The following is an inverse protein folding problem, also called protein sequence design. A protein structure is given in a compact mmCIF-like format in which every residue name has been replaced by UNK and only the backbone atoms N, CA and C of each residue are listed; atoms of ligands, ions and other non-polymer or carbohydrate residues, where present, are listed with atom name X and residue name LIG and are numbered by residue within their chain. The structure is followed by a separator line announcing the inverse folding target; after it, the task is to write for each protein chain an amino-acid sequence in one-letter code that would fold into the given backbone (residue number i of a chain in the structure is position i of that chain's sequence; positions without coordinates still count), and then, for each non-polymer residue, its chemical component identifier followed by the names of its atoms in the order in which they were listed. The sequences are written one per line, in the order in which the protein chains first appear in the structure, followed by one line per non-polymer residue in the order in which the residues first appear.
data_IF_797940997670
#
_entry.id   IF_797940997670
#
_cell.length_a   1.000
_cell.length_b   1.000
_cell.length_c   1.000
_cell.angle_alpha   90.00
_cell.angle_beta   90.00
_cell.angle_gamma   90.00
#
_symmetry.space_group_name_H-M   'P 1'
#
loop_
_entity.id
_entity.type
_entity.pdbx_description
1 polymer ?
#
# COMPACT_ATOMS: atom_id res chain seq x y z
N UNK A 1 -8.09 -13.38 -23.81
CA UNK A 1 -7.26 -14.53 -23.33
C UNK A 1 -5.92 -15.06 -23.54
N UNK A 2 -5.14 -14.90 -24.26
CA UNK A 2 -3.48 -15.08 -24.43
C UNK A 2 -2.79 -13.81 -23.17
N UNK A 3 -3.26 -12.82 -22.82
CA UNK A 3 -2.42 -12.22 -21.62
C UNK A 3 -2.90 -13.11 -20.68
N UNK A 4 -4.55 -13.42 -20.40
CA UNK A 4 -4.46 -13.78 -19.01
C UNK A 4 -3.92 -15.35 -18.88
N UNK A 5 -4.22 -16.04 -20.11
CA UNK A 5 -2.78 -17.52 -19.97
C UNK A 5 -1.97 -17.27 -19.82
N UNK A 6 -0.61 -16.41 -20.47
CA UNK A 6 0.07 -16.05 -20.15
C UNK A 6 0.78 -15.60 -18.57
N UNK A 7 -0.24 -14.56 -17.69
CA UNK A 7 -0.20 -14.45 -16.71
C UNK A 7 -0.29 -15.57 -15.34
N UNK A 8 -1.14 -16.09 -15.73
CA UNK A 8 -1.61 -17.36 -15.01
C UNK A 8 -0.47 -18.71 -15.27
N UNK A 9 0.12 -18.88 -16.43
CA UNK A 9 1.45 -19.39 -16.56
C UNK A 9 2.61 -19.01 -15.46
N UNK A 10 2.67 -17.42 -16.17
CA UNK A 10 3.69 -16.58 -14.74
C UNK A 10 3.38 -16.94 -13.42
N UNK A 11 2.07 -16.66 -12.88
CA UNK A 11 1.75 -17.24 -11.71
C UNK A 11 2.12 -18.87 -11.00
N UNK A 12 1.90 -19.66 -12.01
CA UNK A 12 1.35 -21.20 -11.75
C UNK A 12 3.03 -21.68 -11.95
N UNK A 13 4.00 -21.73 -13.25
CA UNK A 13 4.62 -22.49 -13.56
C UNK A 13 6.09 -21.72 -13.39
N UNK A 14 5.92 -20.15 -12.92
CA UNK A 14 6.99 -19.62 -12.67
C UNK A 14 7.84 -19.88 -11.71
N UNK A 15 9.29 -19.40 -11.67
CA UNK A 15 10.63 -19.62 -10.27
C UNK A 15 9.74 -19.73 -8.76
N UNK A 16 9.10 -18.63 -8.72
CA UNK A 16 8.04 -18.55 -7.15
C UNK A 16 7.09 -18.65 -7.47
N UNK A 17 6.75 -20.06 -6.41
CA UNK A 17 5.63 -20.61 -6.38
C UNK A 17 4.46 -20.37 -5.48
N UNK A 18 3.21 -20.54 -5.61
CA UNK A 18 1.88 -19.96 -5.14
C UNK A 18 2.37 -19.54 -3.81
N UNK A 19 2.52 -20.54 -3.04
CA UNK A 19 2.70 -20.23 -1.46
C UNK A 19 4.03 -19.12 -1.14
N UNK A 20 4.82 -19.60 -2.15
CA UNK A 20 5.94 -18.45 -1.63
C UNK A 20 5.24 -16.67 -2.18
N UNK A 21 4.50 -16.23 -3.66
CA UNK A 21 3.53 -15.12 -3.44
C UNK A 21 2.79 -15.49 -2.61
N UNK A 22 2.12 -15.92 -1.95
CA UNK A 22 0.75 -15.40 -0.82
C UNK A 22 2.01 -14.90 0.93
N UNK A 23 3.25 -15.88 0.83
CA UNK A 23 3.95 -15.15 1.98
C UNK A 23 5.14 -13.66 1.68
N UNK A 24 4.86 -13.84 0.70
CA UNK A 24 5.85 -12.61 0.24
C UNK A 24 4.80 -11.06 0.39
N UNK A 25 3.18 -11.27 -0.19
CA UNK A 25 2.14 -10.34 -0.16
C UNK A 25 1.97 -9.99 1.48
N UNK A 26 1.88 -11.12 2.28
CA UNK A 26 1.89 -11.13 3.61
C UNK A 26 3.13 -10.08 4.10
N UNK A 27 4.20 -10.85 3.92
CA UNK A 27 5.31 -9.55 4.91
C UNK A 27 5.30 -8.33 3.86
N UNK A 28 5.10 -8.15 3.13
CA UNK A 28 4.85 -6.93 2.26
C UNK A 28 4.22 -6.10 3.00
N UNK A 29 2.42 -6.85 3.46
CA UNK A 29 1.54 -6.00 3.43
C UNK A 29 1.99 -5.59 5.22
N UNK A 30 2.16 -6.59 6.27
CA UNK A 30 3.33 -6.32 7.72
C UNK A 30 4.01 -4.90 7.22
N UNK A 31 4.76 -5.29 6.33
CA UNK A 31 6.12 -4.01 6.36
C UNK A 31 5.28 -2.93 6.19
N UNK A 32 4.11 -2.95 5.45
CA UNK A 32 3.91 -1.68 4.78
C UNK A 32 3.01 -1.34 6.43
N UNK A 33 2.23 -1.75 7.02
CA UNK A 33 1.15 -1.71 7.90
C UNK A 33 2.33 -1.09 9.25
N UNK A 34 3.31 -1.96 9.61
CA UNK A 34 4.08 -1.22 10.41
C UNK A 34 4.69 0.03 9.83
N UNK A 35 5.09 0.35 8.88
CA UNK A 35 5.51 1.39 8.07
C UNK A 35 4.58 3.25 8.45
N UNK A 36 3.61 2.80 8.38
CA UNK A 36 2.24 3.42 8.59
C UNK A 36 2.35 4.08 9.92
N UNK A 37 2.12 2.90 10.99
CA UNK A 37 2.26 3.00 12.10
C UNK A 37 3.40 3.86 12.58
N UNK A 38 4.70 3.47 12.10
CA UNK A 38 5.60 4.10 11.99
C UNK A 38 5.54 5.72 12.02
N UNK A 39 4.89 5.98 11.17
CA UNK A 39 4.96 7.40 10.63
C UNK A 39 3.83 7.90 11.33
N UNK A 40 3.29 7.18 12.21
CA UNK A 40 1.69 7.98 13.29
C UNK A 40 0.60 7.98 12.32
N UNK A 41 0.49 7.06 11.37
CA UNK A 41 -0.77 7.14 10.09
C UNK A 41 -1.69 6.37 10.94
N UNK A 42 -3.09 6.33 10.80
CA UNK A 42 -3.96 5.36 11.24
C UNK A 42 -5.04 4.28 9.72
N UNK A 43 -4.77 3.09 9.81
CA UNK A 43 -5.19 2.15 8.82
C UNK A 43 -6.93 3.01 8.88
N UNK A 44 -7.52 2.62 8.35
CA UNK A 44 -9.15 2.73 7.69
C UNK A 44 -9.62 1.67 8.68
N UNK A 45 -9.02 0.20 8.30
CA UNK A 45 -9.68 -0.62 9.16
C UNK A 45 -8.60 -0.96 9.96
N UNK A 46 -9.77 -1.64 10.97
CA UNK A 46 -8.91 -1.99 12.11
C UNK A 46 -9.06 -3.78 12.17
N UNK A 47 -8.02 -4.38 12.86
CA UNK A 47 -8.29 -6.04 12.85
C UNK A 47 -9.14 -5.70 13.76
N UNK A 48 -10.25 -6.98 13.29
CA UNK A 48 -11.22 -7.46 14.43
C UNK A 48 -10.39 -8.39 15.33
N UNK A 49 -10.92 -9.12 16.20
CA UNK A 49 -10.23 -10.30 16.96
C UNK A 49 -9.82 -11.59 16.19
N UNK A 50 -10.71 -11.46 14.91
CA UNK A 50 -10.86 -12.94 14.38
C UNK A 50 -10.29 -12.39 13.16
N UNK A 51 -9.11 -11.26 13.16
CA UNK A 51 -8.35 -10.94 12.02
C UNK A 51 -8.89 -10.47 11.03
N UNK A 52 -9.65 -10.21 10.63
CA UNK A 52 -10.53 -9.87 9.35
C UNK A 52 -10.63 -8.64 9.05
N UNK A 53 -10.82 -8.61 8.11
CA UNK A 53 -10.92 -6.83 7.58
C UNK A 53 -9.60 -6.05 7.08
N UNK A 54 -8.01 -7.23 7.17
CA UNK A 54 -7.24 -6.56 6.73
C UNK A 54 -6.06 -7.40 5.24
N UNK A 55 -6.51 -6.85 4.42
CA UNK A 55 -6.17 -7.44 3.10
C UNK A 55 -4.43 -7.36 2.80
N UNK A 56 -3.61 -8.16 2.54
CA UNK A 56 -2.67 -8.25 2.28
C UNK A 56 -1.83 -7.81 0.93
N UNK A 57 -2.96 -7.14 -0.01
CA UNK A 57 -2.38 -6.89 -1.42
C UNK A 57 -2.57 -4.98 -1.33
N UNK A 58 -3.16 -4.45 -0.25
CA UNK A 58 -3.76 -3.18 -0.51
C UNK A 58 -4.37 -2.45 1.29
N UNK A 59 -3.40 -1.74 1.38
CA UNK A 59 -3.57 -0.86 2.64
C UNK A 59 -4.45 0.09 2.74
N UNK A 60 -5.67 0.76 3.41
CA UNK A 60 -6.59 1.92 3.41
C UNK A 60 -5.80 2.42 4.67
N UNK A 61 -5.53 3.76 4.62
CA UNK A 61 -4.85 4.72 5.33
C UNK A 61 -5.61 5.94 5.58
N UNK A 62 -5.92 5.96 6.57
CA UNK A 62 -6.38 7.57 7.05
C UNK A 62 -5.77 8.79 6.81
N UNK A 63 -6.36 9.57 5.95
CA UNK A 63 -5.40 10.97 6.08
C UNK A 63 -5.37 11.72 7.79
N UNK A 64 -4.31 12.36 7.91
CA UNK A 64 -4.14 12.96 9.36
C UNK A 64 -4.76 13.74 9.09
N UNK A 65 -5.45 14.10 11.03
CA UNK A 65 -6.10 15.29 11.26
C UNK A 65 -5.33 16.83 10.57
N UNK A 66 -6.52 17.27 9.90
CA UNK A 66 -5.81 18.72 9.12
C UNK A 66 -5.96 18.61 7.96
N UNK A 67 -5.24 17.21 7.59
CA UNK A 67 -5.00 16.98 5.93
C UNK A 67 -5.95 16.06 4.99
N UNK A 68 -5.97 16.61 3.74
CA UNK A 68 -6.68 15.54 2.75
C UNK A 68 -6.13 15.49 1.68
N UNK A 69 -6.64 14.61 -0.08
CA UNK A 69 -6.17 14.42 -0.56
C UNK A 69 -5.36 15.10 -1.73
N UNK A 70 -5.48 16.44 -1.49
CA UNK A 70 -5.09 17.65 -2.03
C UNK A 70 -3.87 17.75 -1.80
N UNK A 71 -3.35 17.33 -0.12
CA UNK A 71 -2.13 18.08 0.08
C UNK A 71 -1.23 16.79 0.43
N UNK A 72 -1.36 15.78 -0.17
CA UNK A 72 -0.43 14.50 -0.44
C UNK A 72 -0.13 13.69 -1.61
N UNK A 73 -1.67 13.45 -2.22
CA UNK A 73 -1.61 12.55 -3.30
C UNK A 73 -0.75 13.37 -4.74
N UNK A 74 -0.57 14.38 -4.85
CA UNK A 74 0.09 15.33 -5.39
C UNK A 74 1.22 15.82 -5.60
N UNK A 75 1.85 15.15 -4.07
CA UNK A 75 3.37 15.03 -3.75
C UNK A 75 4.12 13.87 -4.27
N UNK A 76 3.11 12.81 -3.56
CA UNK A 76 3.44 11.44 -4.04
C UNK A 76 3.86 11.43 -5.62
N UNK A 77 2.78 11.86 -6.43
CA UNK A 77 3.08 11.37 -7.99
C UNK A 77 3.85 12.47 -8.32
N UNK A 78 4.41 13.33 -7.77
CA UNK A 78 5.54 14.24 -8.18
C UNK A 78 7.17 13.43 -7.72
N UNK A 79 6.54 12.71 -6.78
CA UNK A 79 8.09 11.54 -6.56
C UNK A 79 7.76 10.27 -7.20
N UNK A 80 7.13 10.19 -8.35
CA UNK A 80 6.92 8.61 -9.13
C UNK A 80 5.92 7.98 -8.47
N UNK A 81 5.33 8.20 -7.23
CA UNK A 81 4.34 6.99 -6.68
C UNK A 81 3.11 7.75 -6.63
N UNK A 82 2.37 6.74 -7.33
CA UNK A 82 0.66 7.09 -7.37
C UNK A 82 -0.02 6.29 -6.48
N UNK A 83 -1.08 6.47 -5.68
CA UNK A 83 -1.81 6.11 -4.59
C UNK A 83 -2.93 6.33 -5.09
N UNK A 84 -3.77 5.35 -4.84
CA UNK A 84 -5.80 5.52 -5.24
C UNK A 84 -6.18 6.47 -3.92
N UNK A 85 -6.96 7.31 -4.68
CA UNK A 85 -8.14 8.02 -3.99
C UNK A 85 -9.26 7.16 -2.78
N UNK A 86 -9.68 7.29 -1.95
CA UNK A 86 -10.94 6.48 -1.35
C UNK A 86 -11.62 6.37 -2.19
N UNK A 87 -12.48 5.02 -2.10
CA UNK A 87 -13.55 4.56 -2.89
C UNK A 87 -15.13 4.38 -2.59
N UNK A 88 -14.85 4.42 -0.97
CA UNK A 88 -16.34 4.16 -0.71
C UNK A 88 -16.78 5.45 -0.02
N UNK A 89 -17.83 5.44 -0.69
CA UNK A 89 -19.43 6.52 -0.85
C UNK A 89 -19.04 7.27 0.15
N UNK A 90 -19.14 6.80 1.67
CA UNK A 90 -19.53 7.29 2.76
C UNK A 90 -17.95 8.08 3.61
N UNK A 91 -16.87 7.10 2.69
CA UNK A 91 -15.67 7.91 3.55
C UNK A 91 -14.24 8.04 2.26
N UNK A 92 -14.81 8.33 1.17
CA UNK A 92 -13.93 8.89 -0.09
C UNK A 92 -13.19 9.34 0.31
N UNK A 93 -13.22 10.74 0.77
CA UNK A 93 -12.26 11.88 1.28
C UNK A 93 -11.38 11.98 2.47
N UNK A 94 -11.93 10.65 3.64
CA UNK A 94 -10.90 10.13 4.57
C UNK A 94 -9.81 9.80 4.65
N UNK A 95 -9.24 8.94 3.29
CA UNK A 95 -8.33 8.10 2.74
C UNK A 95 -7.76 7.77 1.80
N UNK A 96 -6.48 7.03 1.84
CA UNK A 96 -5.84 6.97 0.43
C UNK A 96 -5.38 5.56 0.87
N UNK A 97 -5.54 4.73 -0.71
CA UNK A 97 -4.82 3.23 -0.83
C UNK A 97 -3.54 3.17 -1.20
N UNK A 98 -2.99 2.39 -0.50
CA UNK A 98 -1.48 1.91 -0.85
C UNK A 98 -1.73 0.64 -1.68
N UNK A 99 -1.41 0.00 -2.71
CA UNK A 99 -1.08 -1.06 -3.46
C UNK A 99 0.17 -1.74 -3.02
N UNK A 100 0.24 -3.14 -2.44
CA UNK A 100 1.38 -3.83 -2.35
C UNK A 100 1.35 -5.22 -2.85
N UNK A 101 1.70 -5.69 -3.88
CA UNK A 101 0.57 -7.03 -4.77
C UNK A 101 1.86 -6.52 -6.01
N UNK A 102 1.55 -8.17 -6.56
CA UNK A 102 1.83 -8.64 -7.64
C UNK A 102 3.86 -8.40 -7.61
N UNK A 103 4.23 -7.81 -8.92
CA UNK A 103 5.44 -8.08 -8.85
C UNK A 103 6.32 -7.06 -8.37
N UNK A 104 5.72 -6.33 -7.63
CA UNK A 104 6.15 -5.01 -6.85
C UNK A 104 6.66 -5.34 -5.31
N UNK A 105 6.00 -6.72 -5.22
CA UNK A 105 6.46 -7.69 -4.29
C UNK A 105 7.54 -8.88 -4.38
N UNK A 106 6.75 -9.57 -5.77
CA UNK A 106 7.38 -11.12 -5.63
C UNK A 106 8.52 -10.70 -6.10
N UNK A 107 9.29 -9.90 -6.61
CA UNK A 107 10.30 -9.69 -7.44
C UNK A 107 11.34 -9.03 -7.05
N UNK A 108 12.54 -9.51 -6.32
CA UNK A 108 13.62 -9.61 -4.96
C UNK A 108 14.47 -8.42 -5.46
N UNK A 109 14.17 -8.25 -6.89
CA UNK A 109 14.99 -6.91 -7.76
C UNK A 109 14.24 -5.50 -7.13
N UNK A 110 12.95 -5.28 -6.69
CA UNK A 110 12.18 -4.37 -6.59
C UNK A 110 12.36 -4.20 -5.05
N UNK A 111 12.84 -2.98 -4.96
CA UNK A 111 12.08 -2.35 -3.86
C UNK A 111 11.00 -1.31 -3.61
N UNK A 112 10.39 -1.89 -4.18
CA UNK A 112 8.91 -0.87 -4.42
C UNK A 112 7.91 -0.34 -2.70
N UNK A 113 8.32 -0.91 -1.95
CA UNK A 113 7.62 -0.84 -1.10
C UNK A 113 8.51 -0.16 -0.04
N UNK A 114 10.02 -0.19 -0.05
CA UNK A 114 10.75 0.65 0.51
C UNK A 114 10.55 2.33 0.43
N UNK A 115 10.23 1.60 -1.17
CA UNK A 115 10.14 3.41 -1.59
C UNK A 115 9.31 4.12 -1.55
N UNK A 116 7.98 3.48 -1.75
CA UNK A 116 6.40 4.04 -1.30
C UNK A 116 6.48 4.20 0.12
N UNK A 117 7.13 3.96 1.45
CA UNK A 117 7.29 4.05 2.75
C UNK A 117 8.32 5.81 2.61
N UNK A 118 9.51 5.78 2.33
CA UNK A 118 10.34 6.73 1.92
C UNK A 118 9.46 8.01 1.33
N UNK A 119 8.97 7.55 0.46
CA UNK A 119 8.43 8.69 -0.40
C UNK A 119 7.20 9.02 0.43
N UNK A 120 6.54 8.32 0.97
CA UNK A 120 5.06 9.29 2.15
C UNK A 120 5.63 10.24 2.93
N UNK A 121 6.89 9.30 3.67
CA UNK A 121 7.66 9.89 4.40
C UNK A 121 7.92 11.35 3.97
N UNK A 122 8.41 11.65 3.04
CA UNK A 122 9.17 13.47 2.37
C UNK A 122 7.43 13.95 2.13
N UNK A 123 6.98 13.28 1.47
CA UNK A 123 5.71 13.84 1.49
C UNK A 123 4.74 14.20 2.38
N UNK A 124 4.54 13.96 3.38
CA UNK A 124 4.00 14.50 4.67
C UNK A 124 4.67 15.58 5.30
N UNK A 125 6.08 15.34 5.70
CA UNK A 125 7.00 16.15 5.83
C UNK A 125 7.11 17.84 5.02
N UNK A 126 6.97 17.59 3.86
CA UNK A 126 6.55 18.76 2.69
C UNK A 126 5.20 19.25 2.78
N UNK A 127 4.42 18.24 3.19
CA UNK A 127 3.05 18.69 3.48
C UNK A 127 2.46 19.54 5.05
N UNK A 128 3.77 19.25 6.08
CA UNK A 128 3.80 20.15 7.10
C UNK A 128 3.31 19.04 8.49
N UNK A 129 3.13 17.90 7.97
CA UNK A 129 2.94 16.86 8.70
C UNK A 129 4.16 16.43 9.79
N UNK A 130 3.60 16.73 11.11
CA UNK A 130 4.55 16.54 12.36
C UNK A 130 3.35 15.09 12.67
N UNK A 131 4.61 13.82 13.18
CA UNK A 131 4.15 12.62 14.03
C UNK A 131 3.63 13.09 15.09
N UNK A 132 2.70 12.83 15.96
CA UNK A 132 2.14 12.97 17.09
C UNK A 132 2.74 11.92 18.14
#
# INVERSE_FOLDING_TARGET
IYALHTSLKTITEGPVSLAQRFEKHREASQRVKKGIENLGLEQLAQPDSRQNGVANGMTAVRYPQGFKASDILPKMAQRGVVFGAGLHKDAKDEYFRIGHMGVSVVDPARRDVDIILQKLEEALAEAGYQKQ
#
